data_IF_441027953223
#
_entry.id   IF_441027953223
#
_cell.length_a   1.000
_cell.length_b   1.000
_cell.length_c   1.000
_cell.angle_alpha   90.00
_cell.angle_beta   90.00
_cell.angle_gamma   90.00
#
_symmetry.space_group_name_H-M   'P 1'
#
loop_
_entity.id
_entity.type
_entity.pdbx_description
1 polymer ?
#
# COMPACT_ATOMS: atom_id res chain seq x y z
N UNK A 1 2.70 -4.47 -5.07
CA UNK A 1 2.03 -5.46 -4.35
C UNK A 1 0.86 -5.77 -5.48
N UNK A 2 1.51 -6.70 -6.22
CA UNK A 2 0.46 -7.66 -7.31
C UNK A 2 -0.59 -8.86 -6.34
N UNK A 3 -1.80 -8.45 -6.04
CA UNK A 3 -2.69 -9.20 -5.82
C UNK A 3 -3.74 -10.05 -6.82
N UNK A 4 -3.07 -10.48 -7.54
CA UNK A 4 -4.12 -11.29 -8.80
C UNK A 4 -5.45 -12.16 -7.96
N UNK A 5 -6.72 -11.03 -8.32
CA UNK A 5 -7.45 -11.93 -8.23
C UNK A 5 -8.58 -12.18 -9.52
N UNK A 6 -7.81 -13.42 -10.08
CA UNK A 6 -8.50 -14.26 -10.94
C UNK A 6 -9.53 -15.23 -10.63
N UNK A 7 -10.75 -15.00 -10.38
CA UNK A 7 -12.04 -15.81 -10.33
C UNK A 7 -11.48 -17.27 -10.86
N UNK A 8 -11.15 -17.45 -11.51
CA UNK A 8 -11.12 -19.03 -12.37
C UNK A 8 -10.13 -19.51 -11.62
N UNK A 9 -9.08 -18.89 -10.93
CA UNK A 9 -8.04 -19.84 -10.61
C UNK A 9 -7.55 -19.51 -9.02
N UNK A 10 -8.65 -19.20 -8.43
CA UNK A 10 -8.99 -19.54 -6.85
C UNK A 10 -8.80 -20.59 -6.30
N UNK A 11 -8.92 -21.61 -7.24
CA UNK A 11 -9.23 -22.90 -6.35
C UNK A 11 -7.68 -23.81 -5.82
N UNK A 12 -6.89 -23.07 -6.56
CA UNK A 12 -5.32 -24.10 -6.54
C UNK A 12 -4.09 -23.18 -6.21
N UNK A 13 -4.39 -22.07 -5.65
CA UNK A 13 -3.24 -21.48 -5.14
C UNK A 13 -3.02 -21.15 -3.33
N UNK A 14 -2.35 -21.38 -2.67
CA UNK A 14 -2.00 -20.96 -1.01
C UNK A 14 -2.25 -19.95 -0.84
N UNK A 15 -2.06 -19.10 -1.44
CA UNK A 15 -2.75 -17.23 -0.77
C UNK A 15 -4.16 -17.62 -1.39
N UNK A 16 -5.12 -18.28 -1.73
CA UNK A 16 -6.08 -18.12 -1.70
C UNK A 16 -7.15 -18.37 -0.18
N UNK A 17 -6.21 -19.45 0.22
CA UNK A 17 -6.66 -20.25 1.95
C UNK A 17 -6.66 -18.55 2.87
N UNK A 18 -5.66 -17.48 2.70
CA UNK A 18 -5.44 -16.78 3.21
C UNK A 18 -6.07 -15.39 3.10
N UNK A 19 -6.76 -15.22 1.85
CA UNK A 19 -7.61 -14.45 1.14
C UNK A 19 -9.48 -14.89 2.12
N UNK A 20 -9.47 -16.33 1.46
CA UNK A 20 -10.67 -16.82 2.55
C UNK A 20 -10.91 -16.15 4.12
N UNK A 21 -10.28 -16.19 5.12
CA UNK A 21 -9.69 -15.83 6.35
C UNK A 21 -9.40 -14.37 6.56
N UNK A 22 -9.11 -13.69 5.66
CA UNK A 22 -8.98 -12.57 5.59
C UNK A 22 -9.26 -11.67 4.67
N UNK A 23 -10.45 -11.34 4.00
CA UNK A 23 -11.10 -10.91 3.04
C UNK A 23 -10.18 -9.47 2.72
N UNK A 24 -9.86 -9.12 1.42
CA UNK A 24 -10.07 -7.81 1.37
C UNK A 24 -10.72 -6.51 1.43
N UNK A 25 -10.18 -5.69 2.23
CA UNK A 25 -11.57 -4.81 3.07
C UNK A 25 -12.39 -3.72 1.68
N UNK A 26 -11.10 -3.77 0.86
CA UNK A 26 -11.19 -2.57 -0.12
C UNK A 26 -12.20 -2.48 -1.47
N UNK A 27 -12.65 -2.40 -2.37
CA UNK A 27 -13.30 -2.79 -3.38
C UNK A 27 -12.48 -2.90 -4.10
N UNK A 28 -12.80 -4.23 -4.84
CA UNK A 28 -11.69 -4.72 -6.29
C UNK A 28 -12.86 -3.79 -7.45
N UNK A 29 -11.80 -2.65 -8.33
CA UNK A 29 -12.38 -1.99 -8.83
C UNK A 29 -12.11 -2.69 -10.53
N UNK A 30 -10.88 -3.46 -10.29
CA UNK A 30 -10.75 -3.85 -12.00
C UNK A 30 -10.09 -5.15 -11.67
N UNK A 31 -10.68 -6.24 -11.82
CA UNK A 31 -10.21 -7.35 -11.87
C UNK A 31 -8.61 -7.70 -12.99
N UNK A 32 -8.92 -7.32 -14.09
CA UNK A 32 -7.72 -7.50 -15.20
C UNK A 32 -6.65 -6.95 -14.49
N UNK A 33 -6.55 -5.61 -13.92
CA UNK A 33 -5.29 -4.99 -14.19
C UNK A 33 -5.25 -4.80 -12.12
N UNK A 34 -5.80 -5.68 -11.74
CA UNK A 34 -5.85 -5.83 -10.00
C UNK A 34 -5.88 -4.84 -9.50
N UNK A 35 -6.82 -3.46 -9.65
CA UNK A 35 -6.92 -2.31 -8.98
C UNK A 35 -7.78 -2.29 -8.03
N UNK A 36 -7.18 -1.36 -6.91
CA UNK A 36 -7.91 -1.37 -5.75
C UNK A 36 -7.97 0.45 -5.19
N UNK A 37 -8.61 0.65 -4.27
CA UNK A 37 -8.76 2.12 -3.94
C UNK A 37 -7.57 1.66 -2.08
N UNK A 38 -6.30 1.83 -1.63
CA UNK A 38 -5.88 1.69 -0.86
C UNK A 38 -5.44 3.50 -0.31
N UNK A 39 -5.10 2.72 1.00
CA UNK A 39 -4.76 4.58 2.01
C UNK A 39 -2.99 4.53 1.53
N UNK A 40 -2.15 6.02 1.52
CA UNK A 40 -1.24 6.29 1.86
C UNK A 40 -1.08 7.18 2.76
N UNK A 41 -0.33 7.30 4.21
CA UNK A 41 0.37 7.56 4.83
C UNK A 41 1.39 8.24 4.15
N UNK A 42 1.84 9.68 4.33
CA UNK A 42 3.20 10.01 4.67
C UNK A 42 3.72 11.23 5.37
N UNK A 43 4.62 11.69 5.71
CA UNK A 43 5.12 13.18 6.02
C UNK A 43 4.92 14.29 4.78
N UNK A 44 4.50 15.64 5.84
CA UNK A 44 4.53 16.58 4.87
C UNK A 44 5.59 16.76 4.05
N UNK A 45 6.81 16.59 4.06
CA UNK A 45 8.15 16.20 2.98
C UNK A 45 8.02 15.81 1.98
N UNK A 46 7.49 14.23 2.03
CA UNK A 46 7.28 13.49 1.26
C UNK A 46 5.89 13.64 0.44
N UNK A 47 4.75 14.46 1.00
CA UNK A 47 3.92 14.97 0.30
C UNK A 47 3.97 16.10 -0.58
N UNK A 48 5.04 17.05 -0.27
CA UNK A 48 5.41 17.58 -1.44
C UNK A 48 6.03 17.23 -2.79
N UNK A 49 6.96 16.08 -2.07
CA UNK A 49 7.49 15.53 -3.56
C UNK A 49 6.41 14.32 -4.51
N UNK A 50 5.78 13.78 -3.20
CA UNK A 50 4.82 13.23 -3.80
C UNK A 50 3.52 13.80 -5.04
N UNK A 51 3.44 15.23 -4.90
CA UNK A 51 2.50 15.68 -5.52
C UNK A 51 3.00 16.57 -6.89
N UNK A 52 4.32 16.64 -6.45
CA UNK A 52 4.86 17.07 -7.57
C UNK A 52 5.68 16.40 -8.73
N UNK A 53 5.99 15.04 -8.10
CA UNK A 53 6.61 13.82 -9.19
C UNK A 53 5.46 12.59 -8.88
N UNK A 54 4.47 12.46 -8.67
CA UNK A 54 3.94 11.36 -8.02
C UNK A 54 5.01 10.44 -7.31
N UNK A 55 4.65 9.06 -8.04
CA UNK A 55 5.33 8.12 -6.62
C UNK A 55 6.77 7.66 -7.50
N UNK A 56 7.51 7.88 -7.12
CA UNK A 56 8.68 7.60 -7.51
C UNK A 56 9.67 7.04 -6.92
N UNK A 57 10.38 6.12 -7.53
CA UNK A 57 10.91 4.65 -6.90
C UNK A 57 11.85 5.23 -6.16
N UNK A 58 12.81 6.83 -6.46
CA UNK A 58 14.06 7.15 -5.90
C UNK A 58 13.89 7.68 -4.71
N UNK A 59 13.00 8.40 -4.43
CA UNK A 59 12.61 8.74 -2.85
C UNK A 59 11.78 7.74 -2.03
N UNK A 60 11.61 6.50 -2.26
CA UNK A 60 11.16 5.46 -1.69
C UNK A 60 12.48 4.66 0.05
N UNK A 61 11.74 4.71 0.84
CA UNK A 61 12.75 4.12 1.82
C UNK A 61 13.59 2.74 1.90
N UNK A 62 14.32 2.62 1.34
CA UNK A 62 15.23 1.40 1.10
C UNK A 62 14.96 0.76 2.52
N UNK A 63 14.97 0.51 3.65
CA UNK A 63 14.70 -0.25 4.82
C UNK A 63 13.29 -0.17 5.32
N UNK A 64 12.51 -0.54 3.81
CA UNK A 64 11.02 -0.93 4.44
C UNK A 64 11.25 -2.33 4.39
N UNK A 65 9.99 -2.82 5.51
CA UNK A 65 9.92 -4.10 5.32
C UNK A 65 9.95 -5.35 4.05
N UNK A 66 9.43 -4.74 3.15
CA UNK A 66 9.22 -5.65 1.72
C UNK A 66 10.40 -5.07 0.76
N UNK A 67 11.05 -4.37 1.58
CA UNK A 67 12.24 -3.48 0.21
C UNK A 67 12.15 -2.05 0.15
N UNK A 68 12.97 -1.77 -0.91
CA UNK A 68 12.46 -0.15 -1.51
C UNK A 68 11.41 0.09 -2.06
N UNK A 69 9.82 0.63 -1.71
CA UNK A 69 9.04 0.83 -2.43
C UNK A 69 7.80 1.95 -1.73
N UNK A 70 6.47 2.22 -2.13
CA UNK A 70 5.69 2.50 -1.34
C UNK A 70 4.92 1.66 -1.28
N UNK A 71 4.32 1.99 0.30
CA UNK A 71 3.49 1.14 1.31
C UNK A 71 1.98 1.73 0.87
N UNK A 72 1.13 0.57 0.96
CA UNK A 72 -0.33 1.12 0.53
C UNK A 72 -0.84 0.49 1.34
N UNK A 73 -2.10 0.52 2.27
CA UNK A 73 -2.92 0.02 3.35
C UNK A 73 -4.26 -0.23 3.02
N UNK A 74 -5.31 -1.07 3.13
CA UNK A 74 -6.56 -1.14 2.96
C UNK A 74 -7.19 -0.43 4.21
N UNK A 75 -6.52 -0.23 5.64
CA UNK A 75 -7.21 0.37 6.56
C UNK A 75 -6.03 1.37 6.51
N UNK A 76 -7.38 2.37 6.56
CA UNK A 76 -6.82 3.98 7.02
C UNK A 76 -6.43 4.00 8.58
N UNK A 77 -6.50 3.32 9.43
CA UNK A 77 -5.70 3.91 10.78
C UNK A 77 -3.79 2.97 10.15
N UNK A 78 -4.07 2.03 8.89
CA UNK A 78 -2.94 1.49 9.48
C UNK A 78 -1.66 2.65 8.89
N UNK A 79 -2.35 3.35 7.97
CA UNK A 79 -1.77 4.39 7.07
C UNK A 79 -1.72 5.68 7.80
N UNK A 80 -2.75 6.31 8.91
CA UNK A 80 -2.13 6.88 9.54
C UNK A 80 -1.32 6.71 10.33
N UNK A 81 -0.42 5.34 11.06
CA UNK A 81 0.60 5.47 11.77
C UNK A 81 1.96 6.16 11.14
N UNK A 82 1.47 6.64 9.81
CA UNK A 82 3.02 7.01 9.05
C UNK A 82 2.77 8.48 8.76
N UNK A 83 2.20 8.97 9.50
CA UNK A 83 1.25 10.62 9.30
C UNK A 83 2.13 10.53 10.67
N UNK A 84 3.26 11.32 10.92
CA UNK A 84 3.89 11.62 11.92
C UNK A 84 3.42 13.29 12.51
N UNK A 85 2.85 12.91 14.06
CA UNK A 85 2.63 14.39 14.62
C UNK A 85 3.45 15.64 14.28
N UNK A 86 2.54 16.81 14.47
CA UNK A 86 3.47 17.72 14.26
C UNK A 86 4.74 18.09 15.97
N UNK A 87 5.54 17.90 15.38
CA UNK A 87 6.94 18.31 16.26
C UNK A 87 7.66 16.84 16.06
N UNK A 88 7.35 15.73 15.93
CA UNK A 88 7.85 14.61 15.26
C UNK A 88 9.44 14.76 14.49
N UNK A 89 9.98 14.40 14.78
CA UNK A 89 11.49 14.13 14.12
C UNK A 89 11.29 13.11 13.12
N UNK A 90 11.04 13.20 11.55
CA UNK A 90 10.45 13.02 10.76
C UNK A 90 11.34 11.76 10.66
N UNK A 91 10.97 11.07 10.63
CA UNK A 91 10.98 9.55 9.88
C UNK A 91 11.03 9.27 8.62
N UNK A 92 11.83 9.13 7.72
CA UNK A 92 12.34 9.07 6.22
C UNK A 92 12.02 7.68 5.92
N UNK A 93 10.41 7.62 5.20
CA UNK A 93 9.20 6.27 4.49
C UNK A 93 9.85 6.03 3.04
#
# INVERSE_FOLDING_TARGET
>A
MIIRQNNDRLADCGSSIYLETHPILTPLLDARTNEYWLFHGCSQNNLYHLLHSGYDPRISNLKGKFGGGFYLAENSSKSNRYIPCPGDVVKIQ
#
